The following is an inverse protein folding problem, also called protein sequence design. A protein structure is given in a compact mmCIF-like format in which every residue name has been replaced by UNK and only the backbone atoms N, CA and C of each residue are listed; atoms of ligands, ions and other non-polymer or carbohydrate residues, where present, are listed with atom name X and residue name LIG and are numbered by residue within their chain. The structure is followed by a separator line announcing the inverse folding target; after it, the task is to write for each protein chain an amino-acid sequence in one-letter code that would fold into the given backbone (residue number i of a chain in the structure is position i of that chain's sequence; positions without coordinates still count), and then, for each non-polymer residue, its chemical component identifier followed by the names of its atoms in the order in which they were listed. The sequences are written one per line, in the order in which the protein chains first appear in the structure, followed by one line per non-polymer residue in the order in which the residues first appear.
data_IF_590077695606
#
_entry.id   IF_590077695606
#
_cell.length_a   1.000
_cell.length_b   1.000
_cell.length_c   1.000
_cell.angle_alpha   90.00
_cell.angle_beta   90.00
_cell.angle_gamma   90.00
#
_symmetry.space_group_name_H-M   'P 1'
#
loop_
_entity.id
_entity.type
_entity.pdbx_description
1 polymer ?
#
# COMPACT_ATOMS: atom_id res chain seq x y z
N UNK A 1 5.49 -23.67 0.32
CA UNK A 1 4.84 -21.84 0.71
C UNK A 1 4.00 -21.12 -0.56
N UNK A 2 3.03 -20.57 0.21
CA UNK A 2 2.48 -19.53 -1.02
C UNK A 2 3.26 -18.45 -0.19
N UNK A 3 3.81 -17.51 -1.13
CA UNK A 3 4.64 -15.92 -1.17
C UNK A 3 3.27 -14.99 -0.97
N UNK A 4 3.25 -14.07 -0.39
CA UNK A 4 2.57 -12.80 -0.34
C UNK A 4 3.17 -11.81 -0.71
N UNK A 5 3.53 -11.75 -2.09
CA UNK A 5 3.85 -10.14 -2.48
C UNK A 5 3.20 -9.07 -1.97
N UNK A 6 4.58 -8.56 -1.39
CA UNK A 6 4.28 -6.66 -0.99
C UNK A 6 5.08 -6.08 -2.02
N UNK A 7 4.42 -4.54 -2.36
CA UNK A 7 5.03 -3.86 -3.25
C UNK A 7 4.71 -2.28 -2.33
N UNK A 8 5.08 -1.38 -3.19
CA UNK A 8 4.65 0.44 -3.05
C UNK A 8 3.82 0.31 -4.32
N UNK A 9 2.46 1.05 -3.62
CA UNK A 9 1.56 1.58 -5.03
C UNK A 9 1.27 2.33 -4.61
N UNK A 10 0.28 3.66 -5.12
CA UNK A 10 -0.09 4.88 -4.92
C UNK A 10 -1.75 5.01 -5.71
N UNK A 11 -2.38 4.96 -4.65
CA UNK A 11 -4.21 4.38 -5.15
C UNK A 11 -4.87 5.96 -5.41
N UNK A 12 -4.28 7.00 -5.39
CA UNK A 12 -4.64 8.07 -5.36
C UNK A 12 -4.91 9.03 -4.36
N UNK A 13 -5.35 7.99 -3.32
CA UNK A 13 -6.04 8.83 -1.71
C UNK A 13 -5.30 8.99 -0.78
N UNK A 14 -3.96 7.77 -0.57
CA UNK A 14 -2.95 8.14 0.36
C UNK A 14 -1.59 8.24 0.38
N UNK A 15 -1.62 8.52 -1.15
CA UNK A 15 0.15 8.74 -1.75
C UNK A 15 0.68 7.25 -1.95
N UNK A 16 2.18 7.05 -2.18
CA UNK A 16 2.83 5.72 -2.18
C UNK A 16 2.48 5.22 -1.05
N UNK A 17 2.43 3.98 -0.59
CA UNK A 17 2.09 3.27 0.76
C UNK A 17 2.72 1.68 0.12
N UNK A 18 2.67 1.13 1.33
CA UNK A 18 3.17 -0.42 1.19
C UNK A 18 1.90 -1.69 1.13
N UNK A 19 1.42 -2.16 -0.10
CA UNK A 19 0.68 -3.08 -0.24
C UNK A 19 1.05 -4.58 0.10
N UNK A 20 -0.35 -5.67 0.41
CA UNK A 20 0.12 -7.16 0.37
C UNK A 20 -1.07 -7.31 -0.21
N UNK A 21 -0.74 -8.47 -1.46
CA UNK A 21 -1.97 -9.09 -2.02
C UNK A 21 -1.78 -10.49 -2.48
N UNK A 22 -2.68 -11.27 -2.63
CA UNK A 22 -2.56 -12.65 -2.77
C UNK A 22 -2.76 -12.70 -4.12
N UNK A 23 -3.17 -12.62 -5.34
CA UNK A 23 -3.55 -12.51 -6.35
C UNK A 23 -4.94 -11.78 -6.97
N UNK A 24 -5.53 -11.68 -5.68
CA UNK A 24 -6.80 -11.27 -6.32
C UNK A 24 -7.40 -9.81 -5.92
N UNK A 25 -7.79 -9.16 -6.35
CA UNK A 25 -8.41 -7.44 -6.03
C UNK A 25 -8.97 -7.50 -4.62
N UNK A 26 -9.65 -8.38 -4.45
CA UNK A 26 -10.53 -8.47 -3.12
C UNK A 26 -8.97 -8.90 -2.13
N UNK A 27 -8.05 -9.28 -2.02
CA UNK A 27 -7.00 -10.22 -1.06
C UNK A 27 -5.79 -8.63 -1.34
N UNK A 28 -6.22 -7.71 -2.19
CA UNK A 28 -4.92 -6.90 -2.00
C UNK A 28 -5.23 -5.35 -1.01
N UNK A 29 -4.46 -5.42 -0.20
CA UNK A 29 -4.68 -4.71 1.13
C UNK A 29 -4.06 -4.19 1.59
N UNK A 30 -3.96 -2.79 2.16
CA UNK A 30 -2.62 -2.19 2.55
C UNK A 30 -2.45 -2.61 4.32
N UNK A 31 -1.00 -3.14 4.38
CA UNK A 31 -0.52 -3.61 5.23
C UNK A 31 -0.47 -3.01 7.06
N UNK A 32 -0.27 -1.88 6.96
CA UNK A 32 -0.80 -0.80 7.55
C UNK A 32 -0.48 0.22 7.29
N UNK A 33 -1.13 1.49 8.11
CA UNK A 33 -0.55 2.93 7.73
C UNK A 33 0.56 3.09 8.48
N UNK A 34 1.55 2.50 7.41
CA UNK A 34 3.16 2.76 7.86
C UNK A 34 3.48 4.29 7.64
N UNK A 35 2.64 5.23 6.98
CA UNK A 35 2.98 5.94 7.03
C UNK A 35 1.85 7.24 8.07
N UNK A 36 2.03 7.41 8.87
CA UNK A 36 0.93 8.36 9.93
C UNK A 36 1.12 9.41 8.72
N UNK A 37 0.10 10.39 8.49
CA UNK A 37 -0.20 11.11 7.65
C UNK A 37 0.41 12.32 7.33
N UNK A 38 0.78 12.89 6.20
CA UNK A 38 0.77 14.25 6.06
C UNK A 38 1.65 15.36 6.43
N UNK A 39 3.38 14.43 6.25
CA UNK A 39 4.46 15.43 6.06
C UNK A 39 4.66 16.25 4.27
N UNK A 40 4.09 17.30 3.99
CA UNK A 40 3.67 17.88 2.55
C UNK A 40 4.85 17.49 1.66
N UNK A 41 4.49 16.52 0.38
CA UNK A 41 4.76 16.69 -1.03
C UNK A 41 3.91 17.89 -1.61
N UNK A 42 3.76 18.94 -0.85
CA UNK A 42 3.65 20.49 -2.10
C UNK A 42 4.95 21.30 -2.06
N UNK A 43 5.35 20.75 -3.08
CA UNK A 43 6.50 21.65 -3.75
C UNK A 43 6.52 20.58 -4.82
#
# INVERSE_FOLDING_TARGET
MQQYPFFLANDGAVGIELWKSDGTAQGTQLVKDILYGQEGLEQ
#
